data_IF_852046483711
#
_entry.id   IF_852046483711
#
_cell.length_a   1.000
_cell.length_b   1.000
_cell.length_c   1.000
_cell.angle_alpha   90.00
_cell.angle_beta   90.00
_cell.angle_gamma   90.00
#
_symmetry.space_group_name_H-M   'P 1'
#
loop_
_entity.id
_entity.type
_entity.pdbx_description
1 polymer ?
#
# COMPACT_ATOMS: atom_id res chain seq x y z
N UNK A 1 3.44 -6.47 9.10
CA UNK A 1 2.02 -7.60 8.30
C UNK A 1 1.23 -7.16 9.48
N UNK A 2 -0.01 -6.96 8.73
CA UNK A 2 -0.91 -6.46 9.20
C UNK A 2 -1.92 -7.59 9.77
N UNK A 3 -1.93 -7.83 11.59
CA UNK A 3 -2.42 -9.01 12.23
C UNK A 3 -3.63 -9.53 11.74
N UNK A 4 -4.78 -8.42 10.98
CA UNK A 4 -6.12 -8.50 10.48
C UNK A 4 -6.19 -9.08 9.83
N UNK A 5 -5.35 -8.64 8.87
CA UNK A 5 -5.03 -9.41 7.13
C UNK A 5 -4.68 -11.33 7.39
N UNK A 6 -4.04 -11.43 8.17
CA UNK A 6 -3.77 -13.02 8.45
C UNK A 6 -4.88 -13.99 9.51
N UNK A 7 -5.52 -13.15 10.49
CA UNK A 7 -6.79 -13.75 11.52
C UNK A 7 -7.81 -13.56 10.38
N UNK A 8 -7.72 -12.73 9.48
CA UNK A 8 -9.03 -13.35 8.55
C UNK A 8 -8.63 -14.39 7.65
N UNK A 9 -8.10 -14.48 7.00
CA UNK A 9 -7.94 -15.63 6.12
C UNK A 9 -7.85 -16.81 6.97
N UNK A 10 -7.40 -16.69 8.14
CA UNK A 10 -7.62 -17.96 8.63
C UNK A 10 -8.74 -18.48 9.11
N UNK A 11 -9.26 -17.22 9.54
CA UNK A 11 -10.77 -17.52 10.21
C UNK A 11 -11.79 -17.65 8.96
N UNK A 12 -11.88 -17.10 8.09
CA UNK A 12 -12.81 -17.39 7.02
C UNK A 12 -12.35 -19.00 6.05
N UNK A 13 -11.25 -19.68 6.06
CA UNK A 13 -10.69 -21.17 5.64
C UNK A 13 -11.56 -21.79 6.45
N UNK A 14 -11.39 -21.04 8.07
CA UNK A 14 -11.59 -22.30 9.13
C UNK A 14 -13.11 -22.41 9.11
N UNK A 15 -13.93 -21.23 9.02
CA UNK A 15 -15.44 -21.18 8.80
C UNK A 15 -16.25 -22.03 7.62
N UNK A 16 -15.11 -21.88 6.46
CA UNK A 16 -15.45 -22.58 5.13
C UNK A 16 -15.04 -24.17 5.17
N UNK A 17 -14.02 -24.70 6.09
CA UNK A 17 -13.96 -25.89 6.68
C UNK A 17 -14.84 -26.24 7.48
N UNK A 18 -15.25 -25.86 8.64
CA UNK A 18 -16.25 -26.15 9.35
C UNK A 18 -17.67 -25.96 8.97
N UNK A 19 -17.95 -25.45 7.80
CA UNK A 19 -19.56 -25.65 7.37
C UNK A 19 -19.22 -27.12 6.30
N UNK A 20 -18.18 -26.79 5.92
CA UNK A 20 -17.93 -28.66 4.85
C UNK A 20 -18.68 -30.13 5.81
N UNK A 21 -17.46 -29.65 7.14
CA UNK A 21 -17.44 -31.01 7.44
C UNK A 21 -18.73 -30.73 8.57
N UNK A 22 -19.46 -29.85 9.14
CA UNK A 22 -21.01 -29.86 9.20
C UNK A 22 -21.69 -30.70 7.99
N UNK A 23 -21.90 -30.20 7.17
CA UNK A 23 -22.15 -30.97 5.79
C UNK A 23 -22.18 -32.07 5.92
N UNK A 24 -21.55 -33.05 6.47
CA UNK A 24 -21.86 -34.68 6.49
C UNK A 24 -20.69 -34.81 5.11
N UNK A 25 -20.09 -34.15 4.23
CA UNK A 25 -19.79 -34.48 2.62
C UNK A 25 -18.84 -34.89 2.68
N UNK A 26 -17.88 -35.52 2.06
CA UNK A 26 -16.60 -35.70 1.29
C UNK A 26 -16.29 -34.28 0.88
N UNK A 27 -14.82 -34.12 1.94
CA UNK A 27 -13.98 -32.93 1.28
C UNK A 27 -13.91 -32.88 -0.43
N UNK A 28 -13.52 -34.17 -0.76
CA UNK A 28 -13.04 -34.20 -1.99
C UNK A 28 -14.29 -34.03 -3.48
N UNK A 29 -15.19 -34.08 -2.88
CA UNK A 29 -16.68 -33.72 -3.21
C UNK A 29 -16.75 -32.32 -3.73
N UNK A 30 -15.97 -30.80 -2.84
CA UNK A 30 -15.87 -29.85 -3.34
C UNK A 30 -14.43 -29.42 -4.41
N UNK A 31 -14.01 -30.53 -4.57
CA UNK A 31 -12.89 -30.32 -5.65
C UNK A 31 -13.08 -31.05 -6.72
N UNK A 32 -13.49 -29.95 -7.91
CA UNK A 32 -13.73 -29.83 -8.95
C UNK A 32 -12.90 -28.83 -9.69
N UNK A 33 -12.09 -29.82 -10.61
CA UNK A 33 -11.28 -29.53 -11.62
C UNK A 33 -11.79 -28.71 -12.46
N UNK A 34 -12.75 -28.94 -13.04
CA UNK A 34 -13.41 -27.87 -14.19
C UNK A 34 -13.86 -26.64 -13.75
N UNK A 35 -14.14 -26.97 -12.70
CA UNK A 35 -14.72 -25.26 -12.01
C UNK A 35 -13.69 -24.38 -11.67
N UNK A 36 -12.55 -25.20 -11.09
CA UNK A 36 -11.09 -24.35 -11.06
C UNK A 36 -10.30 -23.48 -12.23
N UNK A 37 -10.96 -24.48 -13.33
CA UNK A 37 -10.41 -23.71 -14.33
C UNK A 37 -10.88 -22.16 -14.74
N UNK A 38 -12.66 -22.63 -14.77
CA UNK A 38 -13.32 -21.49 -15.13
C UNK A 38 -13.55 -20.19 -14.66
N UNK A 39 -13.12 -20.71 -13.23
CA UNK A 39 -13.11 -19.63 -12.09
C UNK A 39 -11.56 -18.64 -12.18
N UNK A 40 -10.72 -19.64 -12.39
CA UNK A 40 -9.12 -19.04 -12.27
C UNK A 40 -9.08 -18.29 -13.24
N UNK A 41 -9.36 -18.96 -14.38
CA UNK A 41 -9.59 -18.69 -15.76
C UNK A 41 -10.15 -17.68 -16.40
N UNK A 42 -10.96 -17.64 -15.32
CA UNK A 42 -12.10 -16.66 -15.78
C UNK A 42 -11.98 -15.32 -15.24
N UNK A 43 -10.99 -15.40 -14.20
CA UNK A 43 -10.85 -13.90 -13.34
C UNK A 43 -9.51 -13.58 -14.06
N UNK A 44 -8.67 -14.28 -14.49
CA UNK A 44 -6.98 -13.96 -15.33
C UNK A 44 -7.53 -13.46 -16.52
N UNK A 45 -8.58 -14.12 -17.45
CA UNK A 45 -8.97 -13.26 -18.43
C UNK A 45 -9.67 -11.80 -18.32
N UNK A 46 -10.47 -11.88 -16.69
CA UNK A 46 -11.05 -10.55 -16.72
C UNK A 46 -9.98 -9.39 -16.10
N UNK A 47 -9.05 -10.19 -15.41
CA UNK A 47 -8.47 -9.05 -15.02
C UNK A 47 -7.37 -8.30 -16.36
N UNK A 48 -6.79 -9.33 -17.40
CA UNK A 48 -6.08 -8.91 -18.97
C UNK A 48 -7.53 -8.15 -19.59
N UNK A 49 -8.79 -8.44 -19.44
CA UNK A 49 -9.36 -7.45 -19.84
C UNK A 49 -9.85 -6.11 -19.08
N UNK A 50 -9.71 -5.87 -18.61
CA UNK A 50 -9.59 -5.02 -17.60
C UNK A 50 -8.31 -3.92 -17.52
N UNK A 51 -7.44 -4.70 -17.31
CA UNK A 51 -6.40 -4.02 -16.84
C UNK A 51 -5.13 -4.31 -18.00
N UNK A 52 -4.52 -3.40 -18.25
CA UNK A 52 -3.01 -3.40 -19.26
C UNK A 52 -2.23 -4.19 -18.66
N UNK A 53 -1.53 -4.95 -19.66
CA UNK A 53 -0.36 -6.15 -19.32
C UNK A 53 0.49 -5.90 -18.00
N UNK A 54 1.14 -4.76 -18.11
CA UNK A 54 2.23 -4.34 -16.84
C UNK A 54 1.50 -4.08 -15.77
N UNK A 55 0.49 -3.99 -15.41
CA UNK A 55 -0.48 -4.14 -14.16
C UNK A 55 -0.83 -5.28 -13.96
N UNK A 56 -0.84 -6.25 -14.66
CA UNK A 56 -0.86 -7.58 -13.99
C UNK A 56 0.17 -8.45 -13.89
N UNK A 57 1.26 -8.26 -14.68
CA UNK A 57 2.99 -8.59 -13.92
C UNK A 57 3.19 -7.97 -13.01
N UNK A 58 2.38 -7.15 -12.54
CA UNK A 58 2.97 -6.39 -10.95
C UNK A 58 2.40 -7.12 -9.56
N UNK A 59 0.80 -7.84 -10.02
CA UNK A 59 -0.12 -8.66 -9.38
C UNK A 59 0.82 -9.36 -7.96
N UNK A 60 1.91 -10.23 -8.44
CA UNK A 60 2.29 -10.82 -6.93
C UNK A 60 3.19 -9.84 -6.53
N UNK A 61 3.50 -8.74 -6.65
CA UNK A 61 4.23 -7.69 -5.80
C UNK A 61 3.18 -7.10 -5.04
N UNK A 62 1.98 -6.85 -5.47
CA UNK A 62 0.54 -6.12 -4.58
C UNK A 62 0.60 -6.82 -3.66
N UNK A 63 0.41 -8.19 -3.75
CA UNK A 63 -0.15 -9.29 -3.22
C UNK A 63 1.14 -9.24 -1.67
N UNK A 64 2.42 -9.31 -2.56
CA UNK A 64 3.45 -9.67 -1.22
C UNK A 64 3.17 -8.07 -0.53
N UNK A 65 3.27 -6.81 -1.05
CA UNK A 65 2.89 -5.60 -0.60
C UNK A 65 1.64 -5.68 0.93
N UNK A 66 0.94 -6.50 0.73
CA UNK A 66 -0.18 -6.42 1.16
C UNK A 66 0.13 -7.43 2.64
N UNK A 67 0.77 -8.42 2.31
CA UNK A 67 0.99 -9.48 3.52
C UNK A 67 1.93 -8.92 4.60
N UNK A 68 3.16 -8.26 3.62
CA UNK A 68 4.42 -7.27 4.51
C UNK A 68 3.92 -6.31 4.62
N UNK A 69 3.02 -5.31 4.73
CA UNK A 69 3.11 -3.84 5.03
C UNK A 69 3.63 -4.09 6.54
N UNK A 70 4.69 -2.87 6.24
CA UNK A 70 5.19 -1.92 7.41
C UNK A 70 4.11 -1.06 7.61
N UNK A 71 3.66 -1.33 9.62
CA UNK A 71 2.94 0.32 10.11
C UNK A 71 4.07 1.33 9.81
N UNK A 72 3.08 2.54 9.23
CA UNK A 72 3.80 3.53 9.33
C UNK A 72 3.72 4.60 10.46
N UNK A 73 4.99 4.49 11.48
CA UNK A 73 4.91 5.10 12.55
C UNK A 73 4.72 6.73 12.51
N UNK A 74 3.42 7.12 12.67
CA UNK A 74 2.79 8.04 12.40
C UNK A 74 3.52 9.16 13.47
N UNK A 75 3.86 8.75 14.78
CA UNK A 75 4.60 9.38 16.13
C UNK A 75 5.81 10.05 15.40
N UNK A 76 6.96 8.70 15.11
CA UNK A 76 8.20 9.12 14.31
C UNK A 76 7.92 10.24 12.99
N UNK A 77 6.60 10.29 12.60
CA UNK A 77 6.59 11.04 10.99
C UNK A 77 6.53 12.43 12.02
N UNK A 78 5.70 12.45 12.77
CA UNK A 78 5.44 14.06 13.60
C UNK A 78 6.70 14.19 13.91
N UNK A 79 7.82 13.26 14.68
CA UNK A 79 8.68 14.01 15.99
C UNK A 79 9.73 14.33 14.56
N UNK A 80 9.55 13.55 13.18
CA UNK A 80 10.63 14.24 11.87
C UNK A 80 10.54 15.47 11.52
N UNK A 81 8.88 15.64 11.39
CA UNK A 81 8.66 17.11 10.67
C UNK A 81 8.39 18.46 11.70
N UNK A 82 8.20 17.94 12.94
CA UNK A 82 8.51 19.41 14.11
C UNK A 82 10.28 19.38 13.81
N UNK A 83 11.16 18.33 13.86
CA UNK A 83 12.46 18.07 14.27
C UNK A 83 13.21 18.96 12.83
N UNK A 84 11.97 19.07 11.71
CA UNK A 84 12.65 19.15 10.34
C UNK A 84 12.42 21.27 10.49
N UNK A 85 10.76 21.09 11.06
CA UNK A 85 10.28 22.76 10.98
C UNK A 85 11.42 23.89 12.22
N UNK A 86 11.58 23.24 13.05
CA UNK A 86 13.20 23.81 13.97
C UNK A 86 14.29 24.34 13.19
N UNK A 87 15.06 22.90 12.60
CA UNK A 87 16.14 23.13 11.92
C UNK A 87 16.19 24.55 10.90
N UNK A 88 14.69 24.41 10.19
CA UNK A 88 14.11 25.51 8.93
C UNK A 88 14.22 26.69 9.93
N UNK A 89 13.45 26.85 10.81
CA UNK A 89 13.26 28.14 11.88
C UNK A 89 14.33 28.77 12.37
N UNK A 90 15.98 27.94 12.72
CA UNK A 90 17.01 28.36 12.84
C UNK A 90 18.24 28.57 11.70
N UNK A 91 18.23 27.66 10.46
CA UNK A 91 18.81 28.00 9.78
C UNK A 91 18.95 28.31 8.88
N UNK A 92 17.61 28.57 8.29
CA UNK A 92 16.70 28.86 7.04
C UNK A 92 16.51 27.50 6.29
N UNK A 93 15.40 27.40 5.09
CA UNK A 93 15.07 26.77 4.58
C UNK A 93 15.77 25.88 3.65
N UNK A 94 17.18 26.07 3.10
CA UNK A 94 18.26 26.14 1.92
C UNK A 94 18.89 24.55 3.37
N UNK A 95 18.84 25.26 4.74
CA UNK A 95 19.43 23.87 5.57
C UNK A 95 19.05 22.75 5.44
N UNK A 96 17.85 22.12 5.03
CA UNK A 96 16.84 21.19 4.54
C UNK A 96 17.54 20.40 3.70
N UNK A 97 17.97 20.96 2.99
CA UNK A 97 19.14 20.21 1.59
C UNK A 97 20.21 19.40 2.46
N UNK A 98 20.68 19.34 3.25
CA UNK A 98 21.37 18.94 3.95
C UNK A 98 20.70 17.54 4.73
N UNK A 99 19.88 17.69 4.90
CA UNK A 99 18.52 16.92 5.71
C UNK A 99 17.96 15.43 5.00
N UNK A 100 18.06 15.74 3.51
CA UNK A 100 17.04 15.54 2.60
C UNK A 100 17.16 13.67 2.73
N UNK A 101 18.69 13.22 2.66
CA UNK A 101 18.93 11.95 3.00
C UNK A 101 18.52 11.29 4.11
N UNK A 102 18.34 11.86 5.55
CA UNK A 102 17.22 11.01 6.31
C UNK A 102 16.04 11.11 6.25
N UNK A 103 14.96 11.64 5.05
CA UNK A 103 13.72 11.39 4.96
C UNK A 103 13.62 9.89 4.33
N UNK A 104 12.93 9.19 5.13
CA UNK A 104 12.76 7.95 4.46
C UNK A 104 11.09 8.16 3.70
N UNK A 105 10.22 9.14 3.63
CA UNK A 105 8.51 9.06 3.60
C UNK A 105 8.90 9.30 1.89
N UNK A 106 8.93 9.01 0.62
CA UNK A 106 9.25 9.96 -0.78
C UNK A 106 8.62 11.18 -0.55
N UNK A 107 7.08 11.10 0.09
CA UNK A 107 6.26 12.28 -0.17
C UNK A 107 6.69 13.47 0.24
N UNK A 108 7.23 13.26 1.51
CA UNK A 108 7.85 14.44 2.50
C UNK A 108 8.84 14.61 1.84
N UNK A 109 10.02 14.12 0.99
CA UNK A 109 10.99 14.67 0.86
C UNK A 109 10.33 15.68 -0.82
N UNK A 110 9.87 15.47 -1.07
CA UNK A 110 9.35 15.86 -2.20
C UNK A 110 8.27 17.14 -1.78
N UNK A 111 7.78 17.12 -0.96
CA UNK A 111 7.03 18.52 -0.08
C UNK A 111 8.31 19.17 0.38
N UNK A 112 9.46 18.79 1.09
CA UNK A 112 10.44 19.75 1.48
C UNK A 112 11.65 19.93 0.13
N UNK A 113 11.29 19.37 -0.52
CA UNK A 113 12.41 19.76 -1.89
C UNK A 113 11.47 21.51 -2.57
N UNK A 114 10.37 20.88 -2.66
CA UNK A 114 9.32 22.03 -3.46
C UNK A 114 9.65 23.05 -2.28
N UNK A 115 9.25 23.13 -1.37
CA UNK A 115 9.93 24.02 -0.70
C UNK A 115 11.18 25.21 -1.21
N UNK A 116 12.25 23.86 -0.36
CA UNK A 116 13.67 25.07 -0.72
C UNK A 116 13.53 25.32 -2.04
N UNK A 117 13.25 25.08 -3.32
CA UNK A 117 12.81 25.65 -4.50
C UNK A 117 11.93 26.71 -4.17
N UNK A 118 11.71 27.14 -3.15
CA UNK A 118 11.04 28.59 -2.94
C UNK A 118 9.29 28.44 -4.02
N UNK A 119 8.82 27.23 -4.34
CA UNK A 119 7.28 27.24 -4.34
C UNK A 119 6.51 27.67 -3.94
N UNK A 120 5.59 28.53 -4.38
CA UNK A 120 4.52 29.36 -3.23
C UNK A 120 3.41 27.57 -2.75
N UNK A 121 3.05 28.12 -1.61
CA UNK A 121 2.02 27.42 -0.43
C UNK A 121 1.32 26.76 -1.11
N UNK A 122 0.18 27.19 -1.94
CA UNK A 122 -0.58 26.60 -2.50
C UNK A 122 -0.36 25.55 -3.78
N UNK A 123 0.87 26.22 -4.40
CA UNK A 123 1.30 25.06 -5.32
C UNK A 123 1.85 23.94 -4.93
N UNK A 124 2.44 24.13 -3.69
CA UNK A 124 3.14 23.06 -3.20
C UNK A 124 2.13 22.18 -2.33
N UNK A 125 0.86 23.00 -1.74
CA UNK A 125 -0.42 21.98 -1.10
C UNK A 125 -1.27 21.41 -2.67
N UNK A 126 -1.38 21.97 -3.46
CA UNK A 126 -2.11 21.09 -4.99
C UNK A 126 -1.18 19.91 -5.51
N UNK A 127 0.32 20.13 -5.82
CA UNK A 127 0.77 19.02 -6.20
C UNK A 127 0.61 17.96 -4.90
N UNK A 128 1.13 18.16 -3.72
CA UNK A 128 0.97 17.22 -3.08
C UNK A 128 -0.15 16.45 -2.49
N UNK A 129 -1.21 17.12 -2.81
CA UNK A 129 -2.94 16.44 -2.67
C UNK A 129 -3.55 15.92 -4.33
N UNK A 130 -2.90 16.10 -4.91
CA UNK A 130 -2.51 15.27 -6.37
C UNK A 130 -1.95 14.21 -6.28
N UNK A 131 -0.72 14.05 -5.57
CA UNK A 131 0.29 12.97 -5.68
C UNK A 131 -0.79 12.05 -4.26
N UNK A 132 -1.20 12.48 -3.68
CA UNK A 132 -1.84 11.92 -2.41
C UNK A 132 -3.07 11.00 -3.46
N UNK A 133 -3.73 11.71 -4.77
CA UNK A 133 -5.20 11.25 -5.02
C UNK A 133 -4.63 10.01 -6.26
N UNK A 134 -3.45 10.55 -6.78
CA UNK A 134 -3.00 9.41 -7.59
C UNK A 134 -2.38 8.07 -7.29
N UNK A 135 -2.33 7.86 -5.69
CA UNK A 135 -1.66 7.05 -4.71
C UNK A 135 -2.90 6.34 -4.26
N UNK A 136 -4.15 6.84 -4.31
CA UNK A 136 -5.42 6.45 -3.81
C UNK A 136 -6.13 5.11 -4.72
#
# INVERSE_FOLDING_TARGET
>A
MDLGTVIGIVLGCALMLMSVLIGGTSIFQFWDTPSVIVVFGGAVASLLISRPMGFVMRFPTIVKNTFFNKPVDIRATIAQIVSLSETARREGLLSLENRMEEITSPQLALGIRMAVDGMGTDIVENIMRTELEAVA
#
